data_IF_569276393029
#
_entry.id   IF_569276393029
#
_cell.length_a   1.000
_cell.length_b   1.000
_cell.length_c   1.000
_cell.angle_alpha   90.00
_cell.angle_beta   90.00
_cell.angle_gamma   90.00
#
_symmetry.space_group_name_H-M   'P 1'
#
loop_
_entity.id
_entity.type
_entity.pdbx_description
1 polymer ?
#
# COMPACT_ATOMS: atom_id res chain seq x y z
N UNK A 1 -1.64 -0.44 -10.11
CA UNK A 1 -0.60 0.40 -10.37
C UNK A 1 0.93 -0.64 -9.77
N UNK A 2 1.16 -1.15 -11.48
CA UNK A 2 2.37 -2.06 -11.55
C UNK A 2 3.16 -1.23 -12.36
N UNK A 3 4.63 -0.71 -11.65
CA UNK A 3 5.65 0.10 -12.87
C UNK A 3 7.08 -0.55 -12.81
N UNK A 4 7.54 -1.12 -13.80
CA UNK A 4 9.01 -1.28 -14.03
C UNK A 4 9.75 -0.48 -12.86
N UNK A 5 10.86 -1.40 -11.88
CA UNK A 5 11.12 -1.21 -11.07
C UNK A 5 13.25 -1.93 -11.50
N UNK A 6 13.83 -1.18 -12.20
CA UNK A 6 14.96 -1.91 -12.54
C UNK A 6 16.41 -1.02 -11.50
N UNK A 7 17.02 -1.76 -11.07
CA UNK A 7 18.37 -1.07 -10.76
C UNK A 7 19.32 -1.62 -11.43
N UNK A 8 20.04 -0.91 -11.55
CA UNK A 8 21.58 -1.41 -11.98
C UNK A 8 22.86 -0.90 -11.46
N UNK A 9 23.78 -1.65 -10.35
CA UNK A 9 25.00 -1.03 -9.56
C UNK A 9 25.89 -1.99 -9.94
N UNK A 10 26.66 -1.97 -10.82
CA UNK A 10 27.91 -2.88 -10.53
C UNK A 10 28.88 -2.81 -10.05
N UNK A 11 28.95 -3.85 -8.94
CA UNK A 11 30.25 -4.62 -7.95
C UNK A 11 29.46 -4.34 -6.67
N UNK A 12 27.91 -4.13 -6.68
CA UNK A 12 27.08 -4.30 -5.48
C UNK A 12 25.90 -4.86 -5.80
N UNK A 13 25.53 -5.21 -6.92
CA UNK A 13 23.81 -5.90 -6.90
C UNK A 13 24.38 -6.92 -8.11
N UNK A 14 23.46 -8.29 -7.92
CA UNK A 14 24.15 -9.03 -9.01
C UNK A 14 23.57 -8.86 -10.36
N UNK A 15 23.96 -9.36 -11.40
CA UNK A 15 22.97 -9.10 -12.67
C UNK A 15 21.61 -10.02 -12.50
N UNK A 16 21.19 -10.14 -13.46
CA UNK A 16 20.25 -10.89 -13.80
C UNK A 16 19.03 -11.28 -12.17
N UNK A 17 19.57 -10.67 -11.28
CA UNK A 17 18.26 -11.06 -10.25
C UNK A 17 16.97 -10.60 -10.87
N UNK A 18 16.19 -11.21 -9.60
CA UNK A 18 14.64 -10.71 -10.15
C UNK A 18 14.16 -11.29 -8.68
N UNK A 19 12.98 -10.15 -8.56
CA UNK A 19 11.85 -10.25 -6.94
C UNK A 19 10.34 -9.97 -7.03
N UNK A 20 10.15 -10.77 -6.45
CA UNK A 20 8.56 -10.63 -6.59
C UNK A 20 7.99 -9.95 -5.42
N UNK A 21 8.95 -9.00 -4.60
CA UNK A 21 8.85 -8.82 -3.60
C UNK A 21 7.58 -7.36 -3.79
N UNK A 22 6.87 -6.99 -2.83
CA UNK A 22 6.12 -5.78 -2.75
C UNK A 22 6.96 -4.73 -2.22
N UNK A 23 6.96 -3.63 -3.14
CA UNK A 23 8.07 -2.62 -3.17
C UNK A 23 7.08 -1.15 -3.55
N UNK A 24 7.63 -0.19 -2.72
CA UNK A 24 6.83 1.06 -3.18
C UNK A 24 7.84 2.08 -3.31
N UNK A 25 7.62 3.45 -4.08
CA UNK A 25 8.75 4.31 -4.21
C UNK A 25 8.87 5.27 -3.12
N UNK A 26 8.62 4.99 -2.19
CA UNK A 26 8.82 5.62 -0.59
C UNK A 26 9.64 4.90 -0.08
N UNK A 27 9.88 3.65 -0.31
CA UNK A 27 10.95 2.77 0.16
C UNK A 27 12.64 3.35 -0.70
N UNK A 28 12.47 4.23 -1.15
CA UNK A 28 13.73 4.86 -1.54
C UNK A 28 14.75 5.94 -0.51
N UNK A 29 13.81 6.03 0.45
CA UNK A 29 14.31 6.78 1.44
C UNK A 29 14.69 6.48 1.96
N UNK A 30 14.19 5.65 2.76
CA UNK A 30 15.09 4.06 3.87
C UNK A 30 16.70 3.78 3.02
N UNK A 31 16.35 3.05 1.59
CA UNK A 31 17.27 2.46 0.92
C UNK A 31 18.69 3.40 0.58
N UNK A 32 18.37 4.26 0.39
CA UNK A 32 19.46 5.61 0.26
C UNK A 32 20.09 6.07 1.22
N UNK A 33 19.41 6.40 2.54
CA UNK A 33 19.93 6.93 3.59
C UNK A 33 20.61 5.42 4.50
N UNK A 34 20.38 3.99 4.26
CA UNK A 34 20.94 3.33 4.63
C UNK A 34 22.32 2.85 3.66
N UNK A 35 22.37 2.83 2.43
CA UNK A 35 23.73 3.22 1.19
C UNK A 35 24.45 3.97 1.85
N UNK A 36 24.02 5.20 2.14
CA UNK A 36 25.06 6.36 2.49
C UNK A 36 25.38 6.27 3.71
N UNK A 37 25.16 5.05 5.04
CA UNK A 37 25.04 4.63 5.90
C UNK A 37 24.54 6.43 7.09
N UNK A 38 23.37 6.55 6.85
CA UNK A 38 22.72 8.12 7.32
C UNK A 38 21.69 7.55 8.68
N UNK A 39 20.80 8.01 9.37
CA UNK A 39 20.05 7.80 10.19
C UNK A 39 19.19 8.81 9.87
N UNK A 40 18.19 8.14 9.10
CA UNK A 40 16.52 8.53 9.54
C UNK A 40 16.19 9.17 10.38
N UNK A 41 15.46 10.48 10.91
CA UNK A 41 14.58 10.96 11.94
C UNK A 41 13.81 10.02 12.30
N UNK A 42 13.18 9.99 13.60
CA UNK A 42 11.78 8.80 13.88
C UNK A 42 10.17 9.51 12.91
N UNK A 43 10.39 10.86 13.26
CA UNK A 43 9.62 11.87 12.34
C UNK A 43 9.60 11.94 10.74
N UNK A 44 10.15 10.77 9.85
CA UNK A 44 10.66 11.23 8.43
C UNK A 44 10.80 9.63 8.24
N UNK A 45 10.13 9.32 6.67
CA UNK A 45 10.08 8.16 6.13
C UNK A 45 9.51 7.26 7.06
N UNK A 46 7.87 7.41 7.31
CA UNK A 46 7.13 6.82 8.28
C UNK A 46 6.67 5.62 7.59
N UNK A 47 6.77 5.61 6.29
CA UNK A 47 5.90 4.77 5.58
C UNK A 47 7.41 4.22 4.56
N UNK A 48 8.68 4.28 4.45
CA UNK A 48 9.71 3.67 3.81
C UNK A 48 10.58 2.33 4.29
N UNK A 49 10.66 1.89 3.86
CA UNK A 49 11.67 0.28 4.07
C UNK A 49 12.92 0.10 3.43
N UNK A 50 13.41 0.08 3.77
CA UNK A 50 15.13 0.06 3.06
C UNK A 50 15.14 -1.34 1.84
N UNK A 51 15.13 -1.25 1.08
CA UNK A 51 15.29 -2.36 -0.09
C UNK A 51 16.97 -2.46 -0.18
N UNK A 52 17.71 -2.03 0.26
CA UNK A 52 19.15 -2.58 0.41
C UNK A 52 19.09 -3.95 0.65
N UNK A 53 19.23 -4.25 1.38
CA UNK A 53 19.06 -5.58 1.96
C UNK A 53 18.59 -6.87 0.55
N UNK A 54 17.66 -6.35 0.09
CA UNK A 54 16.74 -7.11 -0.82
C UNK A 54 18.03 -7.15 -2.23
N UNK A 55 18.39 -5.41 -2.61
CA UNK A 55 19.08 -5.34 -3.57
C UNK A 55 20.30 -5.79 -3.37
N UNK A 56 20.95 -6.34 -2.37
CA UNK A 56 22.20 -6.95 -2.13
C UNK A 56 22.29 -8.65 -2.08
N UNK A 57 21.60 -8.78 -2.42
CA UNK A 57 21.39 -10.15 -1.94
C UNK A 57 21.51 -10.60 -0.06
N UNK A 58 21.92 -9.47 0.60
CA UNK A 58 21.72 -9.99 2.08
C UNK A 58 21.05 -10.42 2.66
N UNK A 59 19.51 -9.79 2.29
CA UNK A 59 17.97 -10.65 3.24
C UNK A 59 18.18 -11.55 3.27
N UNK A 60 17.96 -11.91 5.00
CA UNK A 60 18.26 -13.33 5.41
C UNK A 60 16.80 -13.86 5.62
N UNK A 61 15.19 -13.24 5.00
CA UNK A 61 14.40 -13.45 5.73
C UNK A 61 13.22 -13.80 4.34
N UNK A 62 12.37 -14.31 4.88
CA UNK A 62 10.82 -14.70 3.71
C UNK A 62 9.90 -13.64 4.18
N UNK A 63 9.95 -13.15 5.45
CA UNK A 63 9.20 -12.28 6.12
C UNK A 63 8.87 -11.06 5.05
N UNK A 64 7.60 -10.55 4.42
CA UNK A 64 7.86 -9.27 3.35
C UNK A 64 8.04 -8.56 4.00
N UNK A 65 8.64 -7.54 3.12
CA UNK A 65 9.04 -6.12 3.62
C UNK A 65 8.22 -4.88 4.08
N UNK A 66 6.86 -5.31 3.80
CA UNK A 66 5.64 -4.28 4.11
C UNK A 66 4.58 -5.65 4.78
N UNK A 67 4.01 -5.06 6.22
CA UNK A 67 2.69 -5.70 6.71
C UNK A 67 1.72 -5.23 5.41
N UNK A 68 1.40 -3.88 4.83
CA UNK A 68 0.54 -3.69 3.63
C UNK A 68 1.27 -2.73 3.38
N UNK A 69 0.86 -2.22 2.08
CA UNK A 69 1.27 -0.71 1.27
C UNK A 69 -0.12 -0.04 1.72
N UNK A 70 0.00 1.13 1.35
CA UNK A 70 -1.25 2.35 1.00
C UNK A 70 -0.70 2.73 -0.46
N UNK A 71 -1.80 2.40 -0.99
CA UNK A 71 -1.71 3.74 -2.40
C UNK A 71 -3.27 4.68 -2.36
N UNK A 72 -2.88 5.74 -3.27
CA UNK A 72 -4.22 6.66 -3.29
C UNK A 72 -4.35 6.68 -4.20
N UNK A 73 -5.23 6.78 -4.92
CA UNK A 73 -5.80 7.19 -6.45
C UNK A 73 -6.14 8.91 -7.05
N UNK A 74 -5.84 9.24 -7.32
CA UNK A 74 -6.25 10.80 -8.31
C UNK A 74 -7.43 11.55 -7.36
N UNK A 75 -8.58 10.73 -7.54
CA UNK A 75 -9.53 11.07 -6.78
C UNK A 75 -9.43 10.78 -5.21
N UNK A 76 -8.52 10.89 -4.78
CA UNK A 76 -8.48 10.45 -2.97
C UNK A 76 -8.66 8.86 -2.47
N UNK A 77 -9.11 8.42 -3.07
CA UNK A 77 -9.78 6.90 -3.12
C UNK A 77 -8.53 6.00 -2.39
N UNK A 78 -8.51 5.45 -1.05
CA UNK A 78 -7.47 4.64 -0.94
C UNK A 78 -7.76 3.37 -0.93
N UNK A 79 -6.48 2.54 -1.37
CA UNK A 79 -6.53 1.22 -1.54
C UNK A 79 -5.39 0.73 -0.71
N UNK A 80 -5.31 -0.65 -0.24
CA UNK A 80 -4.92 -1.45 0.88
C UNK A 80 -4.46 -2.73 0.29
N UNK A 81 -3.12 -3.07 0.04
CA UNK A 81 -2.31 -4.34 -0.49
C UNK A 81 -2.02 -5.33 0.47
N UNK A 82 -2.01 -6.02 0.97
CA UNK A 82 -1.31 -7.42 1.75
C UNK A 82 -1.25 -8.79 1.02
N UNK A 83 -0.43 -8.81 0.90
CA UNK A 83 -0.38 -10.08 -0.25
C UNK A 83 -0.85 -10.16 -1.04
N UNK A 84 -1.78 -11.28 -1.63
CA UNK A 84 -2.01 -11.28 -2.67
C UNK A 84 -3.70 -10.76 -2.90
N UNK A 85 -4.10 -9.84 -1.38
CA UNK A 85 -5.12 -8.97 -1.22
C UNK A 85 -5.17 -7.63 -1.67
N UNK A 86 -6.06 -7.02 -2.14
CA UNK A 86 -6.19 -5.51 -2.86
C UNK A 86 -7.68 -5.16 -2.17
N UNK A 87 -8.09 -4.82 -1.54
CA UNK A 87 -8.63 -3.75 -0.82
C UNK A 87 -8.87 -2.29 -0.95
N UNK A 88 -10.05 -1.96 -1.95
CA UNK A 88 -10.36 -0.67 -2.49
C UNK A 88 -10.99 0.33 -2.04
N UNK A 89 -11.20 1.15 -1.01
CA UNK A 89 -12.29 1.85 -0.36
C UNK A 89 -12.68 2.82 -1.37
N UNK A 90 -13.56 2.48 -2.19
CA UNK A 90 -14.32 2.68 -3.33
C UNK A 90 -15.39 1.95 -4.31
N UNK A 91 -16.69 2.77 -4.47
CA UNK A 91 -17.45 2.19 -5.04
C UNK A 91 -17.51 1.88 -6.75
N UNK A 92 -16.39 2.71 -6.85
CA UNK A 92 -16.45 3.38 -8.73
C UNK A 92 -14.77 2.65 -8.51
N UNK A 93 -14.46 3.11 -9.96
CA UNK A 93 -13.01 3.27 -10.76
C UNK A 93 -11.66 3.47 -9.42
N UNK A 94 -12.18 4.42 -8.55
CA UNK A 94 -11.67 5.20 -8.36
C UNK A 94 -10.50 5.98 -8.83
N UNK A 95 -10.93 6.37 -10.15
CA UNK A 95 -9.84 7.37 -10.75
C UNK A 95 -10.82 7.55 -12.33
N UNK A 96 -10.60 7.60 -13.45
CA UNK A 96 -11.26 8.56 -14.42
C UNK A 96 -12.06 7.22 -15.30
N UNK A 97 -11.81 5.63 -14.85
CA UNK A 97 -12.79 5.13 -15.06
C UNK A 97 -13.93 5.02 -15.48
N UNK A 98 -14.69 4.13 -15.87
CA UNK A 98 -16.35 3.53 -15.73
C UNK A 98 -16.40 2.53 -15.01
N UNK A 99 -17.34 2.87 -14.11
CA UNK A 99 -18.24 3.86 -13.41
C UNK A 99 -17.40 4.39 -12.14
N UNK A 100 -17.55 5.54 -12.72
CA UNK A 100 -17.16 6.61 -11.46
C UNK A 100 -17.63 6.34 -9.98
N UNK A 101 -17.38 7.12 -9.26
CA UNK A 101 -17.86 6.87 -7.95
C UNK A 101 -19.57 7.58 -7.75
N UNK A 102 -19.98 8.30 -8.25
CA UNK A 102 -21.30 8.79 -8.11
C UNK A 102 -22.36 7.91 -8.95
N UNK A 103 -21.88 7.26 -10.64
CA UNK A 103 -22.28 6.30 -11.21
C UNK A 103 -22.45 4.83 -10.02
N UNK A 104 -21.69 4.62 -9.34
CA UNK A 104 -21.11 3.38 -9.28
C UNK A 104 -22.59 3.25 -7.84
N UNK A 105 -22.51 4.41 -7.13
CA UNK A 105 -23.34 4.97 -5.96
C UNK A 105 -24.57 4.44 -6.34
N UNK A 106 -25.04 5.30 -7.50
CA UNK A 106 -26.60 4.93 -7.68
C UNK A 106 -26.68 3.47 -8.87
N UNK A 107 -25.88 2.75 -9.17
CA UNK A 107 -25.84 1.45 -9.16
C UNK A 107 -25.85 0.64 -8.07
N UNK A 108 -26.04 0.74 -6.82
CA UNK A 108 -26.25 0.08 -5.53
C UNK A 108 -25.30 -0.78 -5.23
N UNK A 109 -23.92 -0.79 -5.59
CA UNK A 109 -22.21 -1.32 -6.35
C UNK A 109 -22.32 -0.87 -4.48
N UNK A 110 -21.01 -2.27 -3.88
CA UNK A 110 -20.60 -2.18 -2.71
C UNK A 110 -19.83 -1.19 -2.62
N UNK A 111 -19.37 -0.35 -1.47
CA UNK A 111 -18.56 0.81 -1.30
C UNK A 111 -17.12 0.40 -1.16
N UNK A 112 -16.56 -0.69 -1.35
CA UNK A 112 -15.61 -1.15 -1.25
C UNK A 112 -15.38 -2.46 -2.29
N UNK A 113 -14.17 -2.97 -2.89
CA UNK A 113 -13.96 -3.38 -3.77
C UNK A 113 -12.88 -4.25 -3.14
N UNK A 114 -13.17 -5.53 -3.33
CA UNK A 114 -11.54 -6.74 -2.70
C UNK A 114 -11.34 -7.79 -4.38
N UNK A 115 -10.23 -7.68 -4.28
CA UNK A 115 -9.71 -8.68 -5.12
C UNK A 115 -7.97 -9.42 -4.71
N UNK A 116 -8.26 -10.48 -5.43
CA UNK A 116 -7.32 -11.51 -5.22
C UNK A 116 -6.35 -11.32 -6.64
N UNK A 117 -5.33 -10.52 -6.30
CA UNK A 117 -4.09 -10.06 -7.11
C UNK A 117 -3.45 -11.23 -7.94
N UNK A 118 -3.44 -12.62 -7.62
CA UNK A 118 -2.66 -13.38 -7.97
C UNK A 118 -3.34 -14.75 -8.83
N UNK A 119 -4.74 -14.69 -8.82
CA UNK A 119 -5.49 -14.95 -10.00
C UNK A 119 -6.56 -13.84 -10.69
N UNK A 120 -6.62 -12.93 -10.09
CA UNK A 120 -6.76 -11.97 -10.91
C UNK A 120 -6.31 -10.29 -11.22
N UNK A 121 -5.03 -10.22 -11.69
CA UNK A 121 -4.37 -9.14 -11.83
C UNK A 121 -5.01 -7.91 -12.33
N UNK A 122 -5.98 -8.16 -12.95
CA UNK A 122 -6.89 -7.34 -13.64
C UNK A 122 -8.12 -6.52 -13.08
N UNK A 123 -8.36 -7.00 -11.97
CA UNK A 123 -9.01 -6.23 -10.91
C UNK A 123 -10.68 -6.57 -11.53
N UNK A 124 -11.32 -7.51 -12.13
CA UNK A 124 -12.36 -8.13 -12.97
C UNK A 124 -13.55 -7.82 -11.89
N UNK A 125 -13.27 -8.98 -11.12
CA UNK A 125 -14.41 -10.09 -10.02
C UNK A 125 -13.80 -9.13 -8.37
N UNK A 126 -15.33 -8.65 -8.54
CA UNK A 126 -15.02 -8.50 -7.04
C UNK A 126 -15.61 -9.21 -5.72
N UNK A 127 -14.19 -9.57 -5.14
CA UNK A 127 -14.60 -10.44 -4.08
C UNK A 127 -15.22 -10.03 -2.51
N UNK A 128 -15.73 -9.23 -2.77
CA UNK A 128 -16.20 -7.74 -1.08
C UNK A 128 -16.60 -8.89 -0.71
N UNK A 129 -18.10 -10.00 -1.13
CA UNK A 129 -18.78 -10.17 -0.63
C UNK A 129 -18.62 -11.61 -0.06
N UNK A 130 -17.67 -12.35 -0.85
CA UNK A 130 -17.13 -13.91 -0.40
C UNK A 130 -16.06 -13.74 0.76
N UNK A 131 -15.35 -12.77 0.66
CA UNK A 131 -14.51 -12.74 2.14
C UNK A 131 -15.05 -11.67 2.98
N UNK A 132 -15.43 -11.45 3.73
CA UNK A 132 -15.52 -10.37 4.58
C UNK A 132 -14.82 -10.45 5.66
N UNK A 133 -14.03 -11.43 6.05
CA UNK A 133 -12.98 -11.48 6.88
C UNK A 133 -11.91 -10.62 6.18
N UNK A 134 -11.37 -10.53 5.14
CA UNK A 134 -10.58 -10.43 4.61
C UNK A 134 -10.68 -9.09 4.42
N UNK A 135 -11.86 -7.89 4.17
CA UNK A 135 -12.17 -7.05 4.04
C UNK A 135 -11.66 -6.70 5.35
N UNK A 136 -12.18 -7.12 6.39
CA UNK A 136 -12.44 -6.44 7.86
C UNK A 136 -10.79 -6.33 8.27
N UNK A 137 -9.87 -7.78 7.94
CA UNK A 137 -8.47 -7.73 8.26
C UNK A 137 -7.90 -6.52 7.66
N UNK A 138 -8.01 -5.95 6.40
CA UNK A 138 -7.37 -5.05 5.45
C UNK A 138 -7.83 -3.54 6.32
N UNK A 139 -9.05 -3.62 6.54
CA UNK A 139 -9.40 -2.71 6.95
C UNK A 139 -9.01 -2.13 8.26
N UNK A 140 -9.01 -3.23 9.32
CA UNK A 140 -8.42 -2.45 10.41
C UNK A 140 -6.57 -2.74 10.76
N UNK A 141 -6.13 -3.23 9.52
CA UNK A 141 -4.50 -2.78 9.27
C UNK A 141 -4.74 -1.37 8.49
N UNK A 142 -5.39 -0.80 7.58
CA UNK A 142 -5.09 0.12 7.16
C UNK A 142 -5.63 1.79 8.54
N UNK A 143 -6.62 1.34 9.03
CA UNK A 143 -6.99 2.16 10.37
C UNK A 143 -5.92 2.30 11.21
N UNK A 144 -5.21 0.99 11.57
CA UNK A 144 -3.86 0.59 12.82
C UNK A 144 -2.98 1.87 12.19
N UNK A 145 -2.43 1.93 10.35
CA UNK A 145 -1.47 2.83 10.21
C UNK A 145 -2.18 4.21 9.68
N UNK A 146 -3.48 4.29 9.79
CA UNK A 146 -3.38 6.09 10.15
C UNK A 146 -3.40 6.85 11.45
N UNK A 147 -3.90 5.41 12.31
CA UNK A 147 -4.41 6.10 14.10
C UNK A 147 -2.78 6.13 14.42
N UNK A 148 -1.61 5.10 14.03
CA UNK A 148 -0.20 5.80 14.28
C UNK A 148 0.37 6.43 13.40
N UNK A 149 -0.19 7.37 12.33
CA UNK A 149 0.70 8.27 11.36
C UNK A 149 1.92 7.46 10.66
N UNK A 150 2.38 6.20 10.54
CA UNK A 150 3.40 5.59 10.21
C UNK A 150 2.50 4.01 9.74
N UNK A 151 3.12 3.16 8.74
CA UNK A 151 3.10 1.69 8.59
C UNK A 151 4.32 1.22 8.89
N UNK A 152 5.68 2.36 9.36
CA UNK A 152 6.38 1.09 9.66
C UNK A 152 6.53 0.87 11.24
N UNK A 153 7.47 -0.10 12.03
CA UNK A 153 7.54 0.16 13.31
C UNK A 153 8.39 1.78 13.63
N UNK A 154 8.24 1.95 15.41
CA UNK A 154 8.75 3.41 15.39
C UNK A 154 7.46 3.68 15.95
N UNK A 155 8.15 5.33 16.92
CA UNK A 155 7.07 6.02 17.80
C UNK A 155 5.72 6.84 16.36
N UNK A 156 5.07 6.93 17.32
CA UNK A 156 3.05 7.25 16.46
C UNK A 156 3.65 8.63 16.26
N UNK A 157 2.89 8.90 14.91
CA UNK A 157 3.45 10.43 14.64
C UNK A 157 1.69 11.02 14.36
N UNK A 158 1.76 12.20 14.35
CA UNK A 158 0.65 13.35 14.73
C UNK A 158 -0.07 13.36 12.97
N UNK A 159 -1.06 13.07 12.30
CA UNK A 159 -1.42 13.03 11.56
C UNK A 159 -1.71 14.65 11.33
N UNK A 160 -1.05 15.60 10.26
CA UNK A 160 -0.68 16.74 10.94
C UNK A 160 -1.91 17.70 9.51
N UNK A 161 -3.09 18.26 9.97
CA UNK A 161 -4.41 18.67 9.30
C UNK A 161 -5.35 17.19 9.65
N UNK A 162 -6.57 17.62 10.91
CA UNK A 162 -7.28 16.95 10.97
C UNK A 162 -8.42 16.56 9.64
N UNK A 163 -7.87 15.63 8.72
CA UNK A 163 -8.77 15.62 7.87
C UNK A 163 -9.47 14.09 7.84
N UNK A 164 -10.91 15.25 7.83
CA UNK A 164 -11.72 14.07 7.81
C UNK A 164 -11.79 13.47 6.35
N UNK A 165 -11.49 11.87 6.20
CA UNK A 165 -11.37 11.36 5.30
C UNK A 165 -12.63 10.69 4.94
N UNK A 166 -13.69 11.32 4.06
CA UNK A 166 -14.98 10.63 3.77
C UNK A 166 -15.09 9.09 3.13
N UNK A 167 -13.38 8.95 2.47
CA UNK A 167 -13.68 8.19 2.18
C UNK A 167 -13.45 6.80 2.44
N UNK A 168 -13.30 7.00 4.03
CA UNK A 168 -12.80 5.90 5.23
C UNK A 168 -14.11 5.66 5.58
N UNK A 169 -14.54 4.77 5.56
CA UNK A 169 -15.67 3.78 6.55
C UNK A 169 -16.20 4.35 7.53
N UNK A 170 -15.05 4.28 8.23
CA UNK A 170 -15.00 4.52 9.72
C UNK A 170 -14.87 6.04 10.11
N UNK A 171 -14.44 7.15 9.36
CA UNK A 171 -13.92 8.60 9.67
C UNK A 171 -15.46 9.01 9.01
N UNK A 172 -16.41 9.03 10.22
CA UNK A 172 -17.89 9.65 9.94
C UNK A 172 -17.89 10.73 10.69
N UNK A 173 -16.85 11.71 10.21
CA UNK A 173 -16.87 12.94 11.48
C UNK A 173 -18.04 12.83 12.82
N UNK A 174 -17.06 13.16 13.94
CA UNK A 174 -17.67 13.24 15.22
C UNK A 174 -18.19 14.80 15.02
#
# INVERSE_FOLDING_TARGET
HRVPFIVRWPGQILPATRSDEIIVQTDLLATFAEIINHRIPADAGEDSVSLWPLLSGKRKTDTPLHEAIISQSVTGNFAVRMEKWKLLFSCGSGGWSTPNEAIARKMGLPTTQLYDLDTDPKESNNLHSKHPEVVDRLTATFRKFVENGRSTPGPKQVNHHGIHWEVIPWDKGK
#
